data_IF_317046970718
#
_entry.id   IF_317046970718
#
_cell.length_a   1.000
_cell.length_b   1.000
_cell.length_c   1.000
_cell.angle_alpha   90.00
_cell.angle_beta   90.00
_cell.angle_gamma   90.00
#
_symmetry.space_group_name_H-M   'P 1'
#
loop_
_entity.id
_entity.type
_entity.pdbx_description
1 polymer ?
#
# COMPACT_ATOMS: atom_id res chain seq x y z
N UNK A 1 -0.27 -1.65 13.38
CA UNK A 1 -1.40 -0.92 14.03
C UNK A 1 -1.19 1.02 14.16
N UNK A 2 -2.42 1.55 13.32
CA UNK A 2 -1.97 2.67 13.27
C UNK A 2 -2.81 3.77 14.80
N UNK A 3 -2.03 4.74 15.18
CA UNK A 3 -2.16 5.25 16.30
C UNK A 3 -1.86 7.15 15.86
N UNK A 4 -3.55 7.34 15.88
CA UNK A 4 -3.64 8.96 15.14
C UNK A 4 -3.46 9.43 16.36
N UNK A 5 -2.81 10.57 16.70
CA UNK A 5 -3.10 11.61 17.41
C UNK A 5 -3.30 13.32 16.89
N UNK A 6 -4.26 13.54 17.12
CA UNK A 6 -4.98 14.79 16.79
C UNK A 6 -4.76 15.94 17.88
N UNK A 7 -3.48 16.98 17.06
CA UNK A 7 -3.49 17.74 18.37
C UNK A 7 -4.53 19.40 18.03
N UNK A 8 -5.15 19.81 18.43
CA UNK A 8 -5.53 20.89 18.42
C UNK A 8 -5.16 22.20 18.49
N UNK A 9 -3.60 22.67 19.04
CA UNK A 9 -2.96 23.43 19.03
C UNK A 9 -1.44 23.36 18.64
N UNK A 10 -0.98 24.06 18.95
CA UNK A 10 0.71 23.99 19.17
C UNK A 10 1.27 23.20 19.87
N UNK A 11 1.76 22.81 19.69
CA UNK A 11 2.98 21.46 20.62
C UNK A 11 3.66 21.98 21.92
N UNK A 12 4.04 22.41 22.82
CA UNK A 12 4.48 22.76 23.68
C UNK A 12 5.98 21.91 24.54
N UNK A 13 7.33 22.13 23.80
CA UNK A 13 7.87 21.26 24.55
C UNK A 13 8.43 21.50 25.88
N UNK A 14 7.85 20.15 26.51
CA UNK A 14 8.53 19.73 27.98
C UNK A 14 7.19 20.04 28.41
N UNK A 15 5.94 20.19 27.89
CA UNK A 15 4.59 20.53 27.83
C UNK A 15 3.96 19.38 27.91
N UNK A 16 2.25 19.69 28.30
CA UNK A 16 1.25 18.43 27.97
C UNK A 16 0.60 19.58 26.49
N UNK A 17 0.22 18.77 25.39
CA UNK A 17 -0.85 19.30 24.43
C UNK A 17 -2.11 18.05 24.42
N UNK A 18 -3.31 19.33 24.38
CA UNK A 18 -4.35 18.06 24.43
C UNK A 18 -4.36 17.37 22.91
N UNK A 19 -4.98 16.23 23.26
CA UNK A 19 -5.16 15.81 21.67
C UNK A 19 -6.14 14.81 21.64
N UNK A 20 -7.11 14.64 20.65
CA UNK A 20 -7.29 13.54 20.54
C UNK A 20 -7.22 12.21 19.77
N UNK A 21 -6.89 11.30 20.30
CA UNK A 21 -6.26 9.57 20.12
C UNK A 21 -7.01 8.63 19.52
N UNK A 22 -6.92 7.83 18.57
CA UNK A 22 -7.33 6.85 18.26
C UNK A 22 -6.81 6.16 17.41
N UNK A 23 -7.02 4.94 17.97
CA UNK A 23 -6.58 3.60 17.48
C UNK A 23 -7.40 2.30 15.87
N UNK A 24 -6.34 2.53 15.22
CA UNK A 24 -6.76 1.53 13.82
C UNK A 24 -5.89 0.54 13.11
N UNK A 25 -6.86 -0.31 12.89
CA UNK A 25 -5.84 -0.94 11.64
C UNK A 25 -5.29 -0.26 10.73
N UNK A 26 -3.91 -0.73 10.32
CA UNK A 26 -2.77 0.22 9.32
C UNK A 26 -2.05 -0.72 8.56
N UNK A 27 -1.31 -0.06 7.45
CA UNK A 27 -0.10 -0.27 6.76
C UNK A 27 -0.69 -1.09 5.19
N UNK A 28 -0.12 -0.06 4.81
CA UNK A 28 -0.27 -0.30 3.04
C UNK A 28 -0.61 -1.92 2.71
N UNK A 29 -0.15 -2.86 2.70
CA UNK A 29 -0.67 -4.22 2.61
C UNK A 29 -1.38 -4.69 3.22
N UNK A 30 -2.08 -4.47 4.39
CA UNK A 30 -3.09 -4.84 5.07
C UNK A 30 -4.61 -3.87 4.57
N UNK A 31 -4.62 -2.06 4.01
CA UNK A 31 -4.93 -1.66 3.29
C UNK A 31 -5.52 -2.63 2.20
N UNK A 32 -4.72 -2.57 1.21
CA UNK A 32 -4.99 -2.92 0.33
C UNK A 32 -5.51 -4.75 0.38
N UNK A 33 -5.32 -5.51 0.80
CA UNK A 33 -5.83 -6.63 0.98
C UNK A 33 -6.89 -6.67 1.52
N UNK A 34 -7.46 -5.50 2.75
CA UNK A 34 -9.22 -5.37 2.90
C UNK A 34 -9.82 -5.12 1.67
N UNK A 35 -9.09 -3.74 1.01
CA UNK A 35 -9.80 -3.40 -0.42
C UNK A 35 -10.04 -4.37 -1.16
N UNK A 36 -9.17 -5.75 -1.23
CA UNK A 36 -9.38 -6.67 -2.50
C UNK A 36 -10.47 -7.80 -1.82
N UNK A 37 -10.79 -7.64 -0.56
CA UNK A 37 -11.51 -8.77 0.35
C UNK A 37 -12.91 -8.05 0.08
N UNK A 38 -13.12 -6.52 0.06
CA UNK A 38 -14.50 -5.53 0.01
C UNK A 38 -14.64 -5.87 -2.26
N UNK A 39 -13.84 -6.12 -2.58
CA UNK A 39 -14.53 -6.42 -3.95
C UNK A 39 -14.60 -7.52 -4.20
N UNK A 40 -14.66 -8.47 -3.58
CA UNK A 40 -14.83 -9.91 -3.67
C UNK A 40 -13.77 -10.96 -4.21
N UNK A 41 -12.47 -10.27 -3.45
CA UNK A 41 -11.36 -11.52 -4.07
C UNK A 41 -10.78 -12.22 -3.15
N UNK A 42 -10.09 -13.17 -3.37
CA UNK A 42 -9.74 -14.01 -2.21
C UNK A 42 -8.14 -13.39 -1.88
N UNK A 43 -8.23 -12.87 -0.91
CA UNK A 43 -7.14 -12.46 -0.17
C UNK A 43 -6.49 -12.78 0.85
N UNK A 44 -5.31 -12.99 0.62
CA UNK A 44 -4.33 -13.60 1.78
C UNK A 44 -2.67 -12.14 2.03
N UNK A 45 -3.30 -12.29 3.37
CA UNK A 45 -1.94 -10.74 3.86
C UNK A 45 -0.74 -11.76 4.25
N UNK A 46 0.09 -12.02 3.77
CA UNK A 46 1.71 -11.94 4.51
C UNK A 46 1.97 -10.78 5.49
N UNK A 47 1.78 -10.95 6.77
CA UNK A 47 2.59 -10.25 7.74
C UNK A 47 2.64 -10.87 9.11
N UNK A 48 3.63 -10.24 9.91
CA UNK A 48 3.56 -10.92 11.12
C UNK A 48 3.05 -9.81 12.18
N UNK A 49 2.51 -10.88 13.12
CA UNK A 49 2.03 -9.99 14.45
C UNK A 49 2.86 -10.71 15.54
N UNK A 50 2.50 -9.68 16.56
CA UNK A 50 3.16 -9.56 17.69
C UNK A 50 1.87 -10.85 18.68
N UNK A 51 2.49 -11.14 19.96
CA UNK A 51 1.50 -11.83 20.94
C UNK A 51 0.92 -10.92 21.73
N UNK A 52 0.63 -10.36 21.54
CA UNK A 52 -0.27 -8.62 22.22
C UNK A 52 -1.62 -8.51 21.73
N UNK A 53 -1.98 -7.07 22.41
CA UNK A 53 -3.00 -6.73 22.51
C UNK A 53 -3.48 -6.15 20.90
N UNK A 54 -2.13 -6.03 20.40
CA UNK A 54 -2.23 -5.07 19.03
C UNK A 54 -2.67 -6.05 17.67
N UNK A 55 -1.85 -6.96 18.10
CA UNK A 55 -2.26 -8.26 17.23
C UNK A 55 -3.37 -8.95 17.35
N UNK A 56 -3.84 -9.18 18.83
CA UNK A 56 -5.54 -9.70 18.78
C UNK A 56 -6.20 -8.86 18.36
N UNK A 57 -6.16 -7.66 17.72
CA UNK A 57 -7.27 -6.17 17.64
C UNK A 57 -7.52 -6.48 15.78
N UNK A 58 -5.61 -6.54 15.37
CA UNK A 58 -5.93 -6.85 13.62
C UNK A 58 -6.02 -8.15 13.47
N UNK A 59 -5.75 -9.47 14.09
CA UNK A 59 -6.24 -10.32 13.80
C UNK A 59 -7.68 -10.74 13.67
N UNK A 60 -8.54 -10.21 14.88
CA UNK A 60 -9.54 -10.08 15.08
C UNK A 60 -10.39 -9.21 13.45
N UNK A 61 -10.21 -8.05 13.17
CA UNK A 61 -10.41 -6.95 12.26
C UNK A 61 -10.02 -7.72 10.50
N UNK A 62 -8.73 -8.45 10.41
CA UNK A 62 -8.93 -9.22 9.64
C UNK A 62 -9.74 -10.08 9.40
N UNK A 63 -10.40 -10.70 10.25
CA UNK A 63 -11.33 -11.40 10.01
C UNK A 63 -12.80 -11.03 9.70
N UNK A 64 -12.92 -9.65 9.82
CA UNK A 64 -14.25 -9.26 10.18
C UNK A 64 -14.20 -8.88 8.52
N UNK A 65 -12.81 -8.84 7.68
CA UNK A 65 -12.98 -7.82 6.54
C UNK A 65 -12.84 -9.23 5.60
N UNK A 66 -12.61 -10.81 5.93
CA UNK A 66 -12.96 -11.49 5.45
C UNK A 66 -11.47 -11.87 4.48
N UNK A 67 -10.38 -11.29 5.09
CA UNK A 67 -8.60 -11.32 4.52
C UNK A 67 -8.16 -12.51 5.35
N UNK A 68 -7.97 -13.04 4.55
CA UNK A 68 -7.21 -14.36 4.97
C UNK A 68 -5.45 -13.99 5.44
N UNK A 69 -4.87 -14.87 6.54
CA UNK A 69 -3.47 -14.76 7.37
C UNK A 69 -3.25 -16.12 7.93
N UNK A 70 -1.94 -16.30 7.89
CA UNK A 70 -1.45 -17.51 8.82
C UNK A 70 -2.08 -17.36 10.66
N UNK A 71 -2.75 -16.33 10.97
CA UNK A 71 -2.98 -16.48 12.33
C UNK A 71 -2.28 -16.69 13.37
N UNK A 72 -0.83 -16.90 13.04
CA UNK A 72 0.71 -17.46 13.75
C UNK A 72 0.60 -15.98 14.62
N UNK A 73 0.94 -15.77 16.32
CA UNK A 73 1.45 -14.75 16.82
C UNK A 73 2.62 -15.40 17.06
N UNK A 74 3.59 -14.48 17.11
CA UNK A 74 5.07 -14.37 17.53
C UNK A 74 5.58 -14.01 19.02
N UNK A 75 5.37 -14.68 20.25
CA UNK A 75 5.92 -14.72 21.30
C UNK A 75 6.81 -13.90 21.16
N UNK A 76 7.22 -12.96 22.30
CA UNK A 76 8.24 -12.28 22.45
C UNK A 76 8.53 -11.13 21.28
N UNK A 77 7.84 -11.01 20.24
CA UNK A 77 7.65 -10.10 19.37
C UNK A 77 6.58 -9.10 19.51
N UNK A 78 6.43 -7.49 19.27
CA UNK A 78 5.74 -6.47 19.10
C UNK A 78 5.38 -6.68 18.07
N UNK A 79 3.83 -6.53 17.70
CA UNK A 79 3.26 -6.09 16.43
C UNK A 79 3.34 -4.27 16.28
N UNK A 80 3.84 -4.07 14.65
CA UNK A 80 4.55 -3.15 14.32
C UNK A 80 3.25 -1.99 14.12
N UNK A 81 3.41 -0.76 14.54
CA UNK A 81 3.20 0.21 15.37
C UNK A 81 3.27 1.77 14.41
N UNK A 82 2.48 2.38 14.51
CA UNK A 82 2.74 3.67 12.98
C UNK A 82 2.07 4.77 14.23
N UNK A 83 2.79 5.67 14.62
CA UNK A 83 2.29 6.75 15.69
C UNK A 83 1.86 7.60 14.38
N UNK A 84 1.21 8.47 14.45
CA UNK A 84 0.55 9.47 13.08
C UNK A 84 0.10 10.83 14.09
N UNK A 85 0.89 11.92 13.97
CA UNK A 85 0.81 13.15 14.69
C UNK A 85 -0.11 14.49 13.81
N UNK A 86 -1.19 14.48 13.84
CA UNK A 86 -1.66 15.51 12.72
C UNK A 86 -1.73 16.77 13.41
N UNK A 87 -1.31 18.02 12.53
CA UNK A 87 -1.07 19.34 13.60
C UNK A 87 -2.23 19.98 12.99
N UNK A 88 -2.92 21.08 13.31
CA UNK A 88 -3.55 21.83 13.50
C UNK A 88 -4.00 22.25 11.90
N UNK A 89 -3.15 22.09 11.08
CA UNK A 89 -2.81 22.75 10.02
C UNK A 89 -3.57 21.29 8.80
N UNK A 90 -3.71 20.19 9.71
CA UNK A 90 -3.87 19.03 8.55
C UNK A 90 -2.53 18.20 8.05
N UNK A 91 -0.73 18.79 8.63
CA UNK A 91 -0.01 18.01 7.99
C UNK A 91 0.13 16.78 8.83
N UNK A 92 0.84 15.50 8.55
CA UNK A 92 0.93 14.43 8.94
C UNK A 92 2.28 14.45 9.45
N UNK A 93 2.54 13.85 10.21
CA UNK A 93 4.07 13.15 10.49
C UNK A 93 3.92 11.84 11.16
N UNK A 94 4.81 10.60 10.97
CA UNK A 94 5.05 9.46 11.23
C UNK A 94 5.87 9.00 11.65
N UNK A 95 5.93 7.89 12.73
CA UNK A 95 6.84 7.65 13.35
C UNK A 95 6.59 5.86 13.63
N UNK A 96 7.10 5.03 12.22
CA UNK A 96 6.55 3.94 11.74
C UNK A 96 7.72 3.38 13.37
N UNK A 97 7.32 2.11 13.67
CA UNK A 97 8.43 0.73 14.12
C UNK A 97 7.33 -0.54 13.71
N UNK A 98 8.50 -0.84 12.83
CA UNK A 98 7.62 -2.06 12.02
C UNK A 98 7.54 -3.39 13.30
N UNK A 99 7.96 -3.59 14.18
CA UNK A 99 8.05 -4.08 14.97
C UNK A 99 8.23 -6.06 14.53
N UNK A 100 7.03 -6.73 14.27
CA UNK A 100 7.27 -8.18 13.97
C UNK A 100 7.50 -7.98 12.59
N UNK A 101 6.84 -7.15 11.91
CA UNK A 101 6.99 -7.07 9.98
C UNK A 101 8.84 -7.08 10.02
N UNK A 102 9.82 -6.62 10.91
CA UNK A 102 11.29 -6.58 10.79
C UNK A 102 11.94 -8.07 10.22
N UNK A 103 11.30 -9.24 10.76
CA UNK A 103 11.55 -10.14 10.41
C UNK A 103 10.50 -11.21 9.37
N UNK A 104 9.87 -10.18 8.90
CA UNK A 104 9.31 -11.10 7.80
C UNK A 104 10.31 -11.87 6.48
N UNK A 105 9.81 -13.09 6.46
CA UNK A 105 10.57 -14.12 5.55
C UNK A 105 9.65 -15.08 5.04
N UNK A 106 10.50 -15.92 3.88
CA UNK A 106 9.92 -16.67 3.04
C UNK A 106 9.03 -17.88 4.44
N UNK A 107 9.41 -18.14 5.14
CA UNK A 107 8.34 -18.88 6.25
C UNK A 107 7.28 -18.61 6.14
N UNK A 108 7.15 -17.31 6.30
CA UNK A 108 5.40 -16.64 6.49
C UNK A 108 4.64 -16.58 5.00
N UNK A 109 5.08 -17.00 3.86
CA UNK A 109 3.94 -17.57 2.87
C UNK A 109 3.21 -18.62 3.04
N UNK A 110 2.11 -18.30 2.81
CA UNK A 110 1.61 -19.57 2.63
C UNK A 110 1.73 -20.82 1.43
N UNK A 111 1.37 -21.52 1.25
CA UNK A 111 1.61 -22.40 0.23
C UNK A 111 1.09 -21.58 -1.50
N UNK A 112 1.98 -21.71 -2.62
CA UNK A 112 1.64 -20.56 -3.63
C UNK A 112 0.61 -21.17 -4.57
N UNK A 113 -0.10 -22.38 -4.47
CA UNK A 113 -0.67 -22.71 -5.99
C UNK A 113 -1.77 -21.77 -5.65
N UNK A 114 -2.27 -21.78 -6.51
CA UNK A 114 -3.95 -20.76 -6.74
C UNK A 114 -3.98 -19.58 -6.51
N UNK A 115 -2.27 -19.14 -6.09
CA UNK A 115 -2.14 -17.14 -5.97
C UNK A 115 -1.94 -16.67 -7.61
N UNK A 116 -2.59 -15.91 -8.40
CA UNK A 116 -1.98 -15.54 -8.94
C UNK A 116 -1.29 -14.06 -9.21
N UNK A 117 -1.64 -13.55 -8.18
CA UNK A 117 -0.71 -12.29 -7.94
C UNK A 117 -0.09 -11.79 -6.65
N UNK A 118 1.00 -11.29 -6.43
CA UNK A 118 1.41 -10.88 -4.88
C UNK A 118 1.49 -8.89 -4.78
N UNK A 119 0.94 -8.58 -4.52
CA UNK A 119 1.32 -6.91 -4.10
C UNK A 119 2.30 -6.67 -2.93
N UNK A 120 3.72 -6.07 -3.21
CA UNK A 120 4.11 -5.97 -2.55
C UNK A 120 3.94 -4.34 -2.26
N UNK A 121 4.26 -4.09 -0.45
CA UNK A 121 4.76 -2.87 -0.30
C UNK A 121 6.19 -2.41 -0.23
N UNK A 122 6.65 -1.34 -0.59
CA UNK A 122 7.89 -1.21 -0.47
C UNK A 122 8.84 -1.23 0.72
N UNK A 123 8.08 -0.72 1.85
CA UNK A 123 8.50 -0.58 3.31
C UNK A 123 9.31 -1.60 3.69
N UNK A 124 8.99 -2.98 3.55
CA UNK A 124 9.87 -4.16 3.83
C UNK A 124 10.91 -3.87 3.14
N UNK A 125 11.11 -3.78 2.03
CA UNK A 125 12.61 -3.61 1.04
C UNK A 125 13.65 -2.45 1.35
N UNK A 126 12.93 -1.40 2.35
CA UNK A 126 13.78 0.08 2.69
C UNK A 126 14.20 -0.45 3.93
N UNK A 127 13.08 -1.47 4.73
CA UNK A 127 13.86 -1.66 6.12
C UNK A 127 14.97 -2.67 5.96
N UNK A 128 15.78 -2.33 6.55
CA UNK A 128 17.48 -2.80 6.41
C UNK A 128 17.23 -4.48 7.14
N UNK A 129 16.44 -4.33 7.84
CA UNK A 129 15.98 -5.78 8.50
C UNK A 129 14.86 -6.50 7.91
N UNK A 130 14.44 -5.96 7.22
CA UNK A 130 13.23 -7.29 6.04
C UNK A 130 14.02 -7.56 4.85
N UNK A 131 14.53 -6.43 4.47
CA UNK A 131 15.12 -6.30 2.92
C UNK A 131 15.36 -7.72 2.54
N UNK A 132 16.53 -8.26 3.03
CA UNK A 132 17.24 -9.78 2.46
C UNK A 132 16.30 -10.92 2.62
N UNK A 133 15.25 -10.97 3.30
CA UNK A 133 14.20 -11.66 3.25
C UNK A 133 13.28 -11.43 2.32
N UNK A 134 12.61 -10.20 2.11
CA UNK A 134 11.36 -9.81 1.21
C UNK A 134 12.52 -9.91 0.11
N UNK A 135 13.34 -9.78 -0.41
CA UNK A 135 13.87 -10.17 -1.85
C UNK A 135 13.94 -11.49 -1.75
N UNK A 136 14.21 -12.49 -0.97
CA UNK A 136 14.45 -14.03 -1.40
C UNK A 136 12.91 -14.51 -1.40
N UNK A 137 11.29 -14.10 -0.83
CA UNK A 137 10.01 -14.36 -0.88
C UNK A 137 9.81 -13.60 -2.65
N UNK A 138 10.13 -12.40 -2.91
CA UNK A 138 9.78 -12.23 -3.97
C UNK A 138 10.60 -12.81 -5.25
N UNK A 139 12.11 -13.72 -4.90
CA UNK A 139 12.37 -14.49 -5.93
C UNK A 139 11.46 -15.67 -5.77
N UNK A 140 11.13 -16.40 -5.13
CA UNK A 140 9.95 -17.37 -4.81
C UNK A 140 8.97 -17.71 -5.32
N UNK A 141 8.51 -16.19 -5.17
CA UNK A 141 6.93 -15.64 -5.77
C UNK A 141 7.28 -16.33 -7.07
N UNK A 142 8.21 -15.60 -8.08
CA UNK A 142 8.81 -14.58 -9.28
C UNK A 142 8.68 -16.28 -9.56
N UNK A 143 9.19 -17.36 -8.97
CA UNK A 143 10.06 -18.70 -9.93
C UNK A 143 8.28 -19.72 -9.52
N UNK A 144 7.48 -19.20 -8.86
CA UNK A 144 6.00 -19.77 -8.92
C UNK A 144 5.02 -19.18 -10.20
N UNK A 145 5.68 -18.05 -10.66
CA UNK A 145 5.40 -17.48 -12.03
C UNK A 145 4.10 -16.62 -11.17
N UNK A 146 3.82 -16.23 -10.60
CA UNK A 146 3.16 -15.29 -9.33
C UNK A 146 3.67 -13.92 -10.12
N UNK A 147 2.14 -13.48 -10.82
CA UNK A 147 2.45 -12.03 -11.29
C UNK A 147 2.79 -10.76 -10.07
N UNK A 148 3.68 -10.06 -10.05
CA UNK A 148 4.63 -9.30 -9.12
C UNK A 148 3.98 -7.56 -9.45
N UNK A 149 3.35 -7.32 -8.33
CA UNK A 149 3.09 -5.68 -8.50
C UNK A 149 3.59 -5.21 -6.93
N UNK A 150 4.02 -3.63 -7.19
CA UNK A 150 4.92 -2.97 -6.25
C UNK A 150 4.44 -1.64 -6.11
N UNK A 151 4.03 -1.12 -4.66
CA UNK A 151 3.89 0.40 -4.30
C UNK A 151 5.45 0.48 -4.02
N UNK A 152 6.06 1.06 -4.76
CA UNK A 152 7.49 1.54 -3.56
C UNK A 152 7.77 2.17 -2.49
N UNK A 153 6.26 2.75 -2.31
CA UNK A 153 6.47 3.97 -0.94
C UNK A 153 6.97 5.39 -0.58
N UNK A 154 7.17 5.88 0.14
CA UNK A 154 6.45 7.37 0.09
C UNK A 154 7.90 7.65 -0.05
N UNK A 155 7.99 9.31 -0.57
CA UNK A 155 9.70 10.12 -1.59
C UNK A 155 10.77 9.75 -0.16
N UNK A 156 9.88 10.52 1.32
CA UNK A 156 10.66 10.27 2.79
C UNK A 156 11.77 9.22 3.21
N UNK A 157 10.51 8.06 2.25
CA UNK A 157 10.92 6.94 2.56
C UNK A 157 11.91 6.44 2.13
N UNK A 158 12.07 6.67 0.53
CA UNK A 158 12.97 6.45 -0.76
C UNK A 158 14.39 7.11 -0.37
N UNK A 159 14.18 8.30 -0.01
CA UNK A 159 15.53 9.41 -0.14
C UNK A 159 17.05 9.02 0.30
N UNK A 160 16.63 7.92 1.41
CA UNK A 160 17.85 7.11 1.88
C UNK A 160 18.47 5.85 1.13
N UNK A 161 17.75 6.08 0.09
CA UNK A 161 17.79 4.46 -0.78
C UNK A 161 18.69 4.64 -2.10
N UNK A 162 19.59 4.24 -2.56
CA UNK A 162 20.49 4.93 -3.80
C UNK A 162 19.05 4.37 -4.88
N UNK A 163 19.46 5.45 -5.87
CA UNK A 163 18.49 5.05 -6.78
C UNK A 163 19.25 3.96 -7.93
N UNK A 164 19.72 3.79 -7.82
CA UNK A 164 20.36 2.16 -8.67
C UNK A 164 19.81 1.17 -7.71
N UNK A 165 19.73 1.28 -6.16
CA UNK A 165 19.23 0.28 -5.65
C UNK A 165 17.73 -0.09 -5.87
N UNK A 166 16.49 1.50 -6.01
CA UNK A 166 15.44 1.35 -6.58
C UNK A 166 14.75 0.83 -7.53
N UNK A 167 15.79 0.93 -8.51
CA UNK A 167 15.78 0.71 -9.83
C UNK A 167 15.86 -0.89 -10.25
N UNK A 168 16.94 -1.63 -9.40
CA UNK A 168 16.63 -3.22 -9.04
C UNK A 168 15.73 -3.86 -8.42
N UNK A 169 15.41 -3.08 -7.45
CA UNK A 169 13.57 -3.58 -6.90
C UNK A 169 13.07 -3.59 -8.35
N UNK A 170 12.78 -2.18 -8.69
CA UNK A 170 11.90 -1.94 -9.71
C UNK A 170 11.63 -3.32 -10.59
N UNK A 171 12.74 -3.69 -11.20
CA UNK A 171 13.27 -4.07 -12.50
C UNK A 171 12.79 -6.27 -12.10
N UNK A 172 12.04 -5.95 -10.65
CA UNK A 172 11.89 -7.62 -10.10
C UNK A 172 10.42 -7.81 -10.82
N UNK A 173 9.45 -6.78 -10.66
CA UNK A 173 8.59 -6.28 -10.89
C UNK A 173 7.54 -6.43 -12.26
N UNK A 174 6.65 -6.94 -12.14
CA UNK A 174 5.07 -6.90 -13.60
C UNK A 174 4.61 -5.54 -13.82
N UNK A 175 4.43 -4.73 -12.50
CA UNK A 175 3.54 -3.60 -12.45
C UNK A 175 4.08 -2.99 -11.53
N UNK A 176 3.75 -1.27 -11.46
CA UNK A 176 4.75 -0.23 -10.31
C UNK A 176 3.55 0.13 -10.63
N UNK A 177 3.31 1.08 -9.18
CA UNK A 177 1.50 1.21 -9.47
C UNK A 177 2.69 2.75 -7.85
N UNK A 178 2.38 3.80 -8.82
CA UNK A 178 3.19 4.96 -7.60
C UNK A 178 2.22 6.30 -7.24
N UNK A 179 2.53 7.21 -6.63
CA UNK A 179 1.67 8.46 -6.54
C UNK A 179 2.60 9.48 -7.96
N UNK A 180 2.55 10.57 -7.79
CA UNK A 180 3.59 11.35 -8.85
C UNK A 180 4.58 11.74 -8.32
N UNK A 181 4.61 12.35 -7.13
CA UNK A 181 6.11 12.79 -6.30
C UNK A 181 6.83 11.72 -6.61
N UNK A 182 6.58 10.25 -5.81
CA UNK A 182 7.50 9.22 -6.43
C UNK A 182 7.57 9.15 -7.54
N UNK A 183 7.10 9.15 -8.56
CA UNK A 183 7.39 9.01 -10.02
C UNK A 183 8.28 9.51 -10.54
N UNK A 184 8.51 10.72 -10.13
CA UNK A 184 8.87 11.83 -10.68
C UNK A 184 10.27 11.89 -9.74
N UNK A 185 10.17 11.11 -8.59
CA UNK A 185 11.52 11.45 -7.66
C UNK A 185 11.98 10.37 -8.05
N UNK A 186 11.87 9.00 -8.16
CA UNK A 186 12.44 7.74 -8.16
C UNK A 186 13.11 8.17 -9.62
N UNK A 187 12.01 8.50 -10.84
CA UNK A 187 12.86 8.56 -12.77
C UNK A 187 13.88 9.67 -12.34
N UNK A 188 14.03 10.95 -11.61
CA UNK A 188 15.24 12.17 -11.31
C UNK A 188 14.53 13.09 -12.75
N UNK A 189 13.25 13.09 -12.83
CA UNK A 189 12.54 13.90 -13.83
C UNK A 189 11.64 14.68 -13.27
N UNK A 190 11.32 16.20 -13.85
CA UNK A 190 10.40 17.00 -13.78
C UNK A 190 9.14 16.66 -14.43
N UNK A 191 8.83 15.81 -15.13
CA UNK A 191 8.10 15.96 -16.23
C UNK A 191 7.46 14.21 -16.27
N UNK A 192 6.07 14.71 -15.75
CA UNK A 192 5.16 12.96 -16.06
C UNK A 192 5.27 12.08 -17.34
N UNK A 193 5.58 12.72 -18.25
CA UNK A 193 5.70 11.77 -19.84
C UNK A 193 6.99 11.19 -19.57
N UNK A 194 7.95 12.23 -18.98
CA UNK A 194 9.41 11.63 -19.01
C UNK A 194 10.07 10.86 -17.84
N UNK A 195 9.03 11.06 -16.94
CA UNK A 195 9.04 10.19 -15.46
C UNK A 195 8.65 8.58 -16.37
N UNK A 196 7.47 8.79 -16.66
CA UNK A 196 6.53 7.59 -16.89
C UNK A 196 7.07 6.71 -18.03
N UNK A 197 8.12 7.66 -18.81
CA UNK A 197 9.06 6.92 -20.21
C UNK A 197 10.27 6.06 -19.55
N UNK A 198 10.83 6.83 -18.71
CA UNK A 198 12.06 6.12 -17.64
C UNK A 198 11.76 5.01 -17.01
N UNK A 199 10.84 5.18 -16.17
CA UNK A 199 10.41 3.60 -15.58
C UNK A 199 9.84 2.63 -16.19
N UNK A 200 9.13 3.15 -17.47
CA UNK A 200 8.66 2.06 -18.58
C UNK A 200 10.15 0.97 -19.09
N UNK A 201 10.98 1.56 -19.48
CA UNK A 201 12.39 1.15 -19.53
C UNK A 201 13.04 -0.03 -18.57
N UNK A 202 12.12 -0.15 -17.30
CA UNK A 202 12.45 -0.79 -15.71
C UNK A 202 11.36 -1.62 -15.34
N UNK A 203 10.15 -1.25 -15.76
CA UNK A 203 8.98 -2.01 -15.37
C UNK A 203 7.99 -2.34 -16.06
N UNK A 204 7.29 -3.75 -16.52
CA UNK A 204 6.75 -3.29 -17.87
C UNK A 204 5.40 -2.56 -18.09
N UNK A 205 4.57 -2.58 -17.09
CA UNK A 205 3.82 -1.80 -16.19
C UNK A 205 3.41 -0.86 -15.54
N UNK A 206 3.30 0.63 -15.58
CA UNK A 206 3.94 1.58 -14.55
C UNK A 206 2.08 2.72 -14.69
N UNK A 207 1.82 2.57 -13.46
CA UNK A 207 0.80 3.38 -13.40
C UNK A 207 0.88 4.51 -11.91
N UNK A 208 0.29 5.44 -12.31
CA UNK A 208 0.72 6.97 -11.48
C UNK A 208 -0.47 7.13 -11.08
N UNK A 209 -0.79 7.40 -9.69
CA UNK A 209 -2.19 7.98 -9.14
C UNK A 209 -1.84 9.52 -9.18
N UNK A 210 -2.48 10.44 -9.66
CA UNK A 210 -2.57 12.00 -9.40
C UNK A 210 -3.15 12.01 -8.64
N UNK A 211 -3.82 11.86 -7.39
CA UNK A 211 -4.89 12.42 -6.97
C UNK A 211 -6.33 13.41 -7.28
N UNK A 212 -6.76 14.27 -7.13
CA UNK A 212 -7.60 14.75 -8.32
C UNK A 212 -7.27 14.82 -9.49
N UNK A 213 -6.24 15.13 -9.97
CA UNK A 213 -5.59 14.56 -11.90
C UNK A 213 -6.50 13.33 -12.02
N UNK A 214 -6.53 12.23 -11.42
CA UNK A 214 -7.30 11.09 -11.77
C UNK A 214 -5.45 10.25 -11.69
N UNK A 215 -5.28 9.38 -13.14
CA UNK A 215 -4.05 8.49 -13.04
C UNK A 215 -3.85 8.68 -14.41
N UNK A 216 -2.22 8.18 -14.74
CA UNK A 216 -1.71 7.80 -15.78
C UNK A 216 -1.03 6.38 -15.76
N UNK A 217 -0.68 6.18 -17.19
CA UNK A 217 -0.11 4.99 -17.12
C UNK A 217 0.78 4.14 -18.34
N UNK A 218 1.65 4.23 -18.29
CA UNK A 218 2.20 3.63 -19.58
C UNK A 218 3.00 2.02 -19.82
N UNK A 219 2.18 1.40 -20.61
CA UNK A 219 2.70 0.07 -21.11
C UNK A 219 3.19 0.19 -22.34
N UNK A 220 3.49 -1.32 -22.64
CA UNK A 220 4.18 -1.41 -24.38
C UNK A 220 4.14 -0.40 -25.13
N UNK A 221 4.74 -0.28 -26.01
CA UNK A 221 5.22 0.63 -27.10
C UNK A 221 5.37 2.17 -26.64
N UNK A 222 5.38 2.49 -25.10
CA UNK A 222 5.36 3.70 -24.95
C UNK A 222 4.27 4.68 -24.42
N UNK A 223 2.86 4.22 -25.39
CA UNK A 223 1.36 4.74 -25.37
C UNK A 223 0.91 5.40 -23.97
N UNK A 224 1.08 6.87 -23.52
CA UNK A 224 1.30 6.82 -21.88
C UNK A 224 -0.81 7.11 -22.01
N UNK A 225 -1.30 6.59 -21.33
CA UNK A 225 -2.97 7.12 -20.91
C UNK A 225 -3.27 7.78 -19.77
N UNK A 226 -4.31 8.69 -19.56
CA UNK A 226 -4.79 8.91 -18.79
C UNK A 226 -6.16 8.85 -18.32
N UNK A 227 -6.35 8.66 -16.76
CA UNK A 227 -7.85 8.21 -17.02
C UNK A 227 -7.98 9.71 -15.93
N UNK A 228 -8.75 10.23 -15.77
CA UNK A 228 -9.52 11.63 -15.24
C UNK A 228 -9.87 10.85 -13.68
N UNK A 229 -10.19 11.83 -12.44
CA UNK A 229 -10.84 11.39 -11.80
C UNK A 229 -12.13 12.15 -11.32
N UNK A 230 -12.77 11.26 -11.23
CA UNK A 230 -14.35 12.11 -10.82
C UNK A 230 -14.72 12.90 -9.82
N UNK A 231 -14.56 14.20 -9.83
CA UNK A 231 -14.60 15.27 -8.35
C UNK A 231 -15.51 14.93 -7.51
N UNK A 232 -15.07 14.71 -6.38
CA UNK A 232 -16.11 14.34 -4.90
C UNK A 232 -15.51 15.55 -3.99
N UNK A 233 -16.21 15.68 -2.95
CA UNK A 233 -15.63 16.59 -1.66
C UNK A 233 -14.86 15.45 -0.66
N UNK A 234 -13.67 15.71 -0.28
CA UNK A 234 -13.14 14.07 0.34
C UNK A 234 -13.03 14.50 1.93
N UNK A 235 -13.77 13.46 2.52
CA UNK A 235 -13.58 13.62 4.41
C UNK A 235 -12.42 13.14 4.51
N UNK A 236 -11.89 12.05 4.19
CA UNK A 236 -10.20 11.43 4.52
C UNK A 236 -9.72 11.27 3.73
N UNK A 237 -8.42 11.60 2.99
CA UNK A 237 -7.71 11.03 2.03
C UNK A 237 -6.83 9.58 2.68
N UNK A 238 -6.96 9.76 3.46
CA UNK A 238 -5.79 8.42 4.48
C UNK A 238 -6.61 7.16 3.78
N UNK A 239 -5.38 6.19 2.92
CA UNK A 239 -5.51 5.13 2.22
C UNK A 239 -5.97 5.12 1.00
N UNK A 240 -6.62 6.05 0.34
CA UNK A 240 -7.04 6.58 -1.12
C UNK A 240 -6.07 5.55 -2.14
N UNK A 241 -4.34 5.30 -1.97
CA UNK A 241 -4.03 4.85 -2.74
C UNK A 241 -3.71 3.42 -2.83
N UNK A 242 -4.12 3.07 -1.54
CA UNK A 242 -4.33 1.79 -1.30
C UNK A 242 -5.47 1.32 -1.69
N UNK A 243 -6.50 2.18 -1.56
CA UNK A 243 -8.06 1.61 -2.64
C UNK A 243 -7.61 1.28 -3.80
N UNK A 244 -7.05 2.38 -4.25
CA UNK A 244 -7.22 2.84 -5.79
C UNK A 244 -6.16 1.52 -6.08
N UNK A 245 -5.04 1.23 -5.40
CA UNK A 245 -4.13 -0.38 -5.81
C UNK A 245 -5.05 -1.13 -5.86
N UNK A 246 -5.65 -1.56 -4.87
CA UNK A 246 -6.82 -3.01 -4.71
C UNK A 246 -7.96 -2.74 -5.66
N UNK A 247 -8.25 -1.47 -6.25
CA UNK A 247 -9.31 -1.73 -7.72
C UNK A 247 -8.47 -1.70 -8.50
N UNK A 248 -7.58 -1.46 -8.99
CA UNK A 248 -6.57 -1.53 -9.93
C UNK A 248 -5.96 -3.50 -10.04
N UNK A 249 -5.53 -3.64 -9.38
CA UNK A 249 -5.30 -5.27 -9.47
C UNK A 249 -6.18 -5.84 -9.27
N UNK A 250 -7.64 -5.46 -8.59
CA UNK A 250 -8.70 -6.61 -8.93
C UNK A 250 -9.41 -6.68 -10.55
N UNK A 251 -9.49 -5.50 -11.11
CA UNK A 251 -9.66 -5.34 -12.55
C UNK A 251 -8.82 -6.00 -13.80
N UNK A 252 -7.50 -5.58 -13.35
CA UNK A 252 -5.86 -5.99 -13.93
C UNK A 252 -5.90 -7.39 -14.02
N UNK A 253 -6.35 -8.04 -13.10
CA UNK A 253 -6.11 -9.62 -12.93
C UNK A 253 -7.47 -9.86 -13.74
N UNK A 254 -8.56 -9.56 -13.70
CA UNK A 254 -9.52 -10.04 -14.51
C UNK A 254 -9.91 -9.59 -16.07
N UNK A 255 -8.98 -8.72 -16.42
CA UNK A 255 -9.39 -7.60 -17.99
C UNK A 255 -7.98 -8.09 -18.42
N UNK A 256 -6.72 -7.56 -17.74
CA UNK A 256 -5.83 -7.52 -18.57
C UNK A 256 -5.64 -6.15 -19.47
N UNK A 257 -6.77 -4.78 -19.01
CA UNK A 257 -7.08 -3.99 -20.13
C UNK A 257 -6.97 -3.21 -18.50
N UNK A 258 -5.33 -2.01 -19.09
CA UNK A 258 -5.05 -0.82 -18.12
C UNK A 258 -6.23 0.14 -17.66
N UNK A 259 -6.98 0.12 -18.83
CA UNK A 259 -7.74 1.69 -18.90
C UNK A 259 -9.44 1.35 -17.87
N UNK A 260 -9.79 0.13 -18.02
CA UNK A 260 -10.49 -0.40 -17.28
C UNK A 260 -9.98 -0.70 -15.41
N UNK A 261 -8.65 -0.72 -15.66
CA UNK A 261 -8.41 -0.91 -14.48
C UNK A 261 -7.90 0.22 -13.65
N UNK A 262 -7.30 1.38 -14.25
CA UNK A 262 -7.13 2.09 -13.99
C UNK A 262 -8.45 3.23 -13.20
N UNK A 263 -9.75 2.99 -14.04
CA UNK A 263 -11.09 3.48 -13.74
C UNK A 263 -11.43 2.97 -12.42
N UNK A 264 -11.66 1.59 -12.39
CA UNK A 264 -11.79 0.72 -11.12
C UNK A 264 -11.16 1.15 -9.99
N UNK A 265 -9.84 1.38 -10.28
CA UNK A 265 -8.91 2.11 -9.13
C UNK A 265 -9.47 3.29 -8.56
N UNK A 266 -9.35 4.72 -9.89
CA UNK A 266 -10.04 5.61 -9.49
C UNK A 266 -11.54 5.66 -8.74
N UNK A 267 -12.48 4.75 -9.06
CA UNK A 267 -13.74 4.30 -8.50
C UNK A 267 -13.39 4.35 -6.89
N UNK A 268 -12.50 3.09 -6.68
CA UNK A 268 -12.06 2.60 -5.22
C UNK A 268 -11.84 3.19 -4.71
N UNK A 269 -10.70 4.73 -5.15
CA UNK A 269 -10.01 5.41 -3.92
C UNK A 269 -10.91 6.39 -3.98
N UNK A 270 -11.79 7.12 -4.68
CA UNK A 270 -12.97 8.32 -4.37
C UNK A 270 -13.74 7.38 -3.47
N UNK A 271 -14.24 5.86 -3.30
CA UNK A 271 -14.67 5.16 -1.97
C UNK A 271 -14.29 5.85 -0.99
N UNK A 272 -13.10 5.15 -1.07
CA UNK A 272 -12.55 5.58 -0.13
C UNK A 272 -12.40 7.00 0.72
N UNK A 273 -12.12 8.21 -0.04
CA UNK A 273 -12.20 9.29 0.79
C UNK A 273 -13.53 10.15 0.95
N UNK A 274 -14.79 9.26 0.69
CA UNK A 274 -15.82 9.37 1.47
C UNK A 274 -16.03 9.27 2.84
N UNK A 275 -15.24 8.51 3.30
CA UNK A 275 -15.19 7.81 4.56
C UNK A 275 -13.57 8.39 5.42
N UNK A 276 -13.91 8.23 6.61
CA UNK A 276 -12.73 8.28 7.69
C UNK A 276 -11.63 7.01 7.96
N UNK A 277 -10.61 7.13 7.29
CA UNK A 277 -9.41 5.61 7.88
C UNK A 277 -8.84 5.03 6.62
N UNK A 278 -8.46 4.45 6.50
CA UNK A 278 -7.70 4.02 5.28
C UNK A 278 -8.53 2.42 4.22
N UNK A 279 -9.51 2.43 5.58
CA UNK A 279 -10.23 0.71 4.91
C UNK A 279 -11.74 0.83 4.47
N UNK A 280 -12.00 -0.24 4.00
CA UNK A 280 -13.63 0.19 3.29
C UNK A 280 -14.62 0.06 4.77
N UNK A 281 -15.75 0.90 4.77
CA UNK A 281 -16.35 0.80 5.92
C UNK A 281 -17.19 -0.69 6.38
N UNK A 282 -16.91 -1.36 7.50
CA UNK A 282 -17.39 -2.92 7.52
C UNK A 282 -19.08 -3.15 7.65
N UNK A 283 -19.03 -3.76 6.57
CA UNK A 283 -21.23 -4.33 6.54
C UNK A 283 -21.52 -3.77 4.76
N UNK A 284 -20.34 -2.97 4.10
CA UNK A 284 -20.65 -3.00 2.87
C UNK A 284 -19.99 -4.00 2.04
N UNK A 285 -19.70 -5.34 2.27
CA UNK A 285 -19.48 -6.22 1.67
C UNK A 285 -20.21 -6.55 0.43
N UNK A 286 -19.26 -5.96 -0.91
CA UNK A 286 -20.60 -6.47 -2.11
C UNK A 286 -20.71 -7.60 -2.09
N UNK A 287 -22.10 -7.80 -2.31
CA UNK A 287 -22.91 -9.28 -2.45
C UNK A 287 -22.66 -9.45 -3.81
N UNK A 288 -20.93 -10.18 -4.30
CA UNK A 288 -20.66 -10.14 -5.14
C UNK A 288 -22.03 -11.28 -5.39
N UNK A 289 -22.95 -10.95 -7.15
CA UNK A 289 -23.55 -12.01 -7.57
C UNK A 289 -22.85 -13.28 -8.28
#
# INVERSE_FOLDING_TARGET
MDISTIIESDTHFEGDTSASITTQGGGAAANVATWLAHLGEDAYLVSRIGDDAHGDALQKEFNQYGVRHSGIKHPDEKTGIVVILVSPNGERTMFPDSGSNSKLSSNDLPPLDGFEAAYISGYPLINPRSRANVLAMIDQLKSAGITLIIDPGTVGALQKIPFQTIYEWLALFDVAILNESEALFISQRSELEAALTMLAAITPVVVVKRGSAGSASIREKNVITYMPADKVDALDTTGAGDAFTAGFISEWLRSKEIDSAMKVGGDNGRLCIQSIGARPPLGAIGKGK
#
